data_IF_238307521434
#
_entry.id   IF_238307521434
#
_cell.length_a   1.000
_cell.length_b   1.000
_cell.length_c   1.000
_cell.angle_alpha   90.00
_cell.angle_beta   90.00
_cell.angle_gamma   90.00
#
_symmetry.space_group_name_H-M   'P 1'
#
loop_
_entity.id
_entity.type
_entity.pdbx_description
1 polymer ?
#
# COMPACT_ATOMS: atom_id res chain seq x y z
N UNK A 1 -0.05 -55.56 -58.84
CA UNK A 1 -0.66 -55.31 -57.76
C UNK A 1 0.50 -53.86 -56.54
N UNK A 2 0.08 -53.04 -56.89
CA UNK A 2 0.65 -51.69 -56.11
C UNK A 2 0.02 -51.74 -54.98
N UNK A 3 0.17 -52.31 -53.53
CA UNK A 3 -0.61 -51.22 -52.50
C UNK A 3 0.00 -50.57 -52.01
N UNK A 4 -1.28 -48.88 -52.18
CA UNK A 4 -1.20 -48.06 -51.56
C UNK A 4 -1.28 -48.27 -50.16
N UNK A 5 0.16 -47.35 -49.45
CA UNK A 5 0.12 -47.34 -47.81
C UNK A 5 -0.26 -46.04 -47.55
N UNK A 6 -1.40 -45.69 -46.87
CA UNK A 6 -1.85 -44.44 -46.29
C UNK A 6 -1.10 -44.01 -44.90
N UNK A 7 -0.33 -43.39 -44.42
CA UNK A 7 0.30 -42.73 -43.45
C UNK A 7 -0.32 -41.61 -43.59
N UNK A 8 -0.96 -41.51 -42.16
CA UNK A 8 -1.55 -40.11 -41.42
C UNK A 8 -0.21 -39.64 -40.30
N UNK A 9 -0.24 -38.62 -40.74
CA UNK A 9 0.74 -37.77 -40.25
C UNK A 9 0.44 -36.50 -39.28
N UNK A 10 0.19 -37.09 -38.45
CA UNK A 10 -0.34 -35.88 -37.56
C UNK A 10 1.07 -34.80 -36.43
N UNK A 11 0.52 -33.13 -36.85
CA UNK A 11 1.71 -32.49 -35.68
C UNK A 11 0.82 -31.84 -35.06
N UNK A 12 1.40 -32.21 -34.31
CA UNK A 12 0.96 -31.15 -32.49
C UNK A 12 1.31 -29.88 -32.57
N UNK A 13 0.85 -28.63 -32.35
CA UNK A 13 0.81 -27.20 -31.99
C UNK A 13 1.59 -27.81 -30.61
N UNK A 14 3.01 -26.93 -30.36
CA UNK A 14 3.50 -26.15 -28.95
C UNK A 14 2.63 -25.81 -28.45
N UNK A 15 2.77 -25.23 -27.41
CA UNK A 15 1.50 -24.80 -26.77
C UNK A 15 2.34 -24.81 -24.95
N UNK A 16 2.27 -23.58 -24.74
CA UNK A 16 3.29 -23.10 -23.21
C UNK A 16 2.19 -22.60 -22.22
N UNK A 17 2.85 -21.87 -20.98
CA UNK A 17 2.06 -20.86 -20.40
C UNK A 17 3.12 -20.19 -19.59
N UNK A 18 2.45 -19.30 -19.47
CA UNK A 18 2.95 -18.06 -18.22
C UNK A 18 2.49 -17.94 -16.93
N UNK A 19 3.08 -17.50 -15.96
CA UNK A 19 2.84 -17.15 -14.53
C UNK A 19 3.97 -16.25 -14.33
N UNK A 20 3.44 -15.74 -13.02
CA UNK A 20 4.01 -14.91 -12.17
C UNK A 20 3.70 -15.15 -10.35
N UNK A 21 5.09 -14.82 -9.97
CA UNK A 21 4.31 -14.49 -8.59
C UNK A 21 4.41 -13.24 -8.07
N UNK A 22 3.36 -12.36 -7.91
CA UNK A 22 3.17 -10.42 -7.47
C UNK A 22 4.08 -10.68 -6.04
N UNK A 23 4.78 -10.11 -5.87
CA UNK A 23 5.55 -9.47 -4.46
C UNK A 23 6.31 -8.12 -4.26
N UNK A 24 6.04 -7.91 -3.01
CA UNK A 24 6.17 -6.92 -2.37
C UNK A 24 7.98 -6.66 -2.37
N UNK A 25 8.63 -5.61 -2.83
CA UNK A 25 9.87 -5.43 -3.06
C UNK A 25 10.97 -5.47 -1.97
N UNK A 26 10.50 -4.78 -0.54
CA UNK A 26 10.54 -5.21 0.51
C UNK A 26 10.48 -6.17 1.04
N UNK A 27 9.21 -6.84 1.24
CA UNK A 27 9.20 -8.20 1.90
C UNK A 27 8.99 -9.04 1.11
N UNK A 28 9.36 -9.52 0.23
CA UNK A 28 9.20 -10.75 -0.75
C UNK A 28 8.75 -11.85 -0.92
N UNK A 29 8.66 -12.40 0.77
CA UNK A 29 7.36 -13.19 1.31
C UNK A 29 6.10 -12.95 1.06
N UNK A 30 5.67 -11.58 1.06
CA UNK A 30 4.49 -11.29 1.25
C UNK A 30 4.00 -10.97 -0.16
N UNK A 31 2.69 -12.10 -0.41
CA UNK A 31 2.31 -12.07 -1.70
C UNK A 31 1.17 -10.93 -2.08
N UNK A 32 1.08 -9.89 -3.31
CA UNK A 32 0.58 -8.92 -3.47
C UNK A 32 -0.65 -8.97 -4.54
N UNK A 33 -1.84 -8.86 -4.49
CA UNK A 33 -3.09 -8.60 -4.81
C UNK A 33 -3.75 -7.49 -5.96
N UNK A 34 -4.24 -7.84 -7.09
CA UNK A 34 -4.87 -6.33 -7.41
C UNK A 34 -3.57 -5.73 -8.39
N UNK A 35 -3.03 -6.79 -9.04
CA UNK A 35 -2.37 -5.92 -10.15
C UNK A 35 -2.80 -6.73 -11.64
N UNK A 36 -2.72 -5.65 -12.36
CA UNK A 36 -2.81 -6.02 -13.62
C UNK A 36 -2.21 -6.23 -14.58
N UNK A 37 -1.66 -7.80 -15.58
CA UNK A 37 -0.34 -7.52 -16.14
C UNK A 37 -0.94 -8.12 -17.90
N UNK A 38 -0.97 -7.44 -18.94
CA UNK A 38 -1.06 -7.70 -19.83
C UNK A 38 -0.61 -8.14 -20.93
N UNK A 39 -0.70 -9.59 -21.63
CA UNK A 39 0.05 -9.86 -22.74
C UNK A 39 -0.13 -9.59 -23.97
N UNK A 40 0.59 -9.90 -24.93
CA UNK A 40 0.96 -9.13 -26.01
C UNK A 40 1.17 -10.42 -26.83
N UNK A 41 1.15 -11.22 -27.93
CA UNK A 41 1.55 -11.63 -28.61
C UNK A 41 2.87 -10.82 -29.75
N UNK A 42 4.26 -10.84 -29.90
CA UNK A 42 5.20 -10.12 -30.89
C UNK A 42 4.37 -10.89 -32.43
N UNK A 43 3.85 -9.84 -33.69
CA UNK A 43 2.88 -10.41 -34.46
C UNK A 43 3.80 -10.16 -35.50
N UNK A 44 4.94 -9.30 -35.54
CA UNK A 44 5.57 -9.07 -36.90
C UNK A 44 7.50 -9.56 -36.69
N UNK A 45 7.11 -10.06 -35.52
CA UNK A 45 8.56 -10.82 -35.00
C UNK A 45 9.80 -9.97 -34.99
N UNK A 46 9.55 -8.63 -34.48
CA UNK A 46 10.62 -7.67 -34.51
C UNK A 46 11.39 -7.27 -32.90
N UNK A 47 10.75 -8.20 -32.03
CA UNK A 47 11.32 -8.33 -30.80
C UNK A 47 11.08 -7.19 -29.63
N UNK A 48 10.09 -6.19 -29.99
CA UNK A 48 9.78 -5.45 -29.42
C UNK A 48 8.33 -5.02 -29.44
N UNK A 49 7.91 -4.78 -28.31
CA UNK A 49 6.62 -4.29 -28.09
C UNK A 49 6.15 -2.83 -28.42
N UNK A 50 5.15 -3.10 -29.52
CA UNK A 50 4.72 -1.74 -30.26
C UNK A 50 3.36 -1.94 -30.82
N UNK A 51 2.93 -1.21 -31.47
CA UNK A 51 1.03 -0.81 -32.10
C UNK A 51 0.85 -2.19 -32.83
N UNK A 52 2.03 -2.73 -33.36
CA UNK A 52 1.20 -4.36 -34.39
C UNK A 52 1.22 -5.38 -33.87
N UNK A 53 1.47 -5.50 -32.36
CA UNK A 53 1.29 -6.43 -32.10
C UNK A 53 -0.04 -6.56 -31.25
N UNK A 54 -0.70 -8.10 -30.93
CA UNK A 54 -1.50 -8.26 -30.58
C UNK A 54 -2.29 -8.19 -28.98
N UNK A 55 -3.02 -7.89 -28.44
CA UNK A 55 -3.52 -7.86 -27.36
C UNK A 55 -4.16 -9.60 -27.07
N UNK A 56 -3.30 -10.32 -26.55
CA UNK A 56 -3.88 -12.18 -26.20
C UNK A 56 -4.63 -11.55 -25.00
N UNK A 57 -4.42 -11.11 -24.11
CA UNK A 57 -5.48 -10.76 -22.57
C UNK A 57 -4.57 -10.60 -21.63
N UNK A 58 -5.61 -10.39 -20.45
CA UNK A 58 -4.70 -10.66 -18.85
C UNK A 58 -4.65 -11.61 -18.16
N UNK A 59 -2.85 -12.00 -17.80
CA UNK A 59 -2.81 -13.23 -16.64
C UNK A 59 -4.43 -12.97 -15.49
N UNK A 60 -4.33 -13.75 -15.23
CA UNK A 60 -5.53 -14.57 -14.57
C UNK A 60 -4.92 -14.86 -12.71
N UNK A 61 -5.29 -13.83 -11.93
CA UNK A 61 -5.32 -14.37 -10.34
C UNK A 61 -5.86 -15.57 -10.01
N UNK A 62 -5.08 -16.73 -9.67
CA UNK A 62 -5.60 -17.87 -9.26
C UNK A 62 -5.55 -17.84 -8.25
N UNK A 63 -4.70 -17.77 -7.39
CA UNK A 63 -4.63 -17.39 -5.61
C UNK A 63 -3.84 -15.81 -5.70
N UNK A 64 -3.94 -15.93 -4.18
CA UNK A 64 -3.22 -14.42 -4.30
C UNK A 64 -1.68 -14.58 -4.45
N UNK A 65 -1.81 -13.37 -5.54
CA UNK A 65 -0.84 -12.99 -5.99
C UNK A 65 -0.09 -13.89 -7.03
N UNK A 66 -0.93 -14.94 -7.29
CA UNK A 66 -0.60 -16.21 -8.32
C UNK A 66 -1.24 -15.87 -9.77
N UNK A 67 -0.62 -15.27 -10.52
CA UNK A 67 -0.70 -15.16 -11.86
C UNK A 67 -0.66 -15.86 -13.36
N UNK A 68 -1.51 -16.07 -13.71
CA UNK A 68 -1.16 -16.97 -14.86
C UNK A 68 -2.31 -16.84 -16.30
N UNK A 69 -1.63 -17.19 -17.22
CA UNK A 69 -2.43 -17.65 -18.65
C UNK A 69 -1.37 -18.63 -19.09
N UNK A 70 -2.73 -19.70 -19.63
CA UNK A 70 -2.57 -21.05 -19.94
C UNK A 70 -2.46 -20.91 -21.58
N UNK A 71 -2.05 -22.30 -22.03
CA UNK A 71 -2.48 -22.59 -23.60
C UNK A 71 -1.84 -21.57 -24.51
N UNK A 72 -1.10 -20.81 -24.33
CA UNK A 72 -0.35 -20.22 -25.44
C UNK A 72 0.64 -20.88 -26.49
N UNK A 73 0.00 -20.37 -28.09
CA UNK A 73 0.84 -21.12 -28.88
C UNK A 73 2.37 -20.92 -28.84
N UNK A 74 3.38 -21.62 -29.71
CA UNK A 74 4.89 -21.64 -30.10
C UNK A 74 4.83 -19.63 -30.15
N UNK A 75 5.58 -19.23 -29.91
CA UNK A 75 6.36 -17.60 -30.22
C UNK A 75 6.53 -16.74 -28.87
N UNK A 76 6.63 -15.62 -29.54
CA UNK A 76 6.83 -14.66 -28.78
C UNK A 76 6.05 -13.94 -28.07
N UNK A 77 5.94 -13.52 -26.81
CA UNK A 77 5.21 -12.95 -26.11
C UNK A 77 6.21 -11.38 -25.23
N UNK A 78 5.32 -10.71 -25.03
CA UNK A 78 5.15 -9.34 -24.08
C UNK A 78 4.37 -9.95 -22.73
N UNK A 79 5.10 -9.15 -21.57
CA UNK A 79 4.19 -9.29 -20.42
C UNK A 79 4.49 -7.96 -19.99
N UNK A 80 3.44 -7.58 -19.71
CA UNK A 80 3.71 -5.53 -19.07
C UNK A 80 2.30 -5.77 -18.09
N UNK A 81 3.09 -4.82 -17.17
CA UNK A 81 2.24 -4.47 -15.70
C UNK A 81 1.17 -3.40 -16.26
N UNK A 82 0.10 -3.16 -16.19
CA UNK A 82 -1.08 -2.06 -16.49
C UNK A 82 -1.46 -1.62 -15.55
N UNK A 83 -1.39 -2.22 -14.05
CA UNK A 83 -2.10 -1.95 -12.68
C UNK A 83 -1.41 -2.12 -11.99
N UNK A 84 -0.71 -1.76 -11.06
CA UNK A 84 -0.56 -1.90 -9.81
C UNK A 84 -0.72 -2.28 -8.63
N UNK A 85 -0.39 -2.77 -7.37
CA UNK A 85 -1.55 -3.05 -6.18
C UNK A 85 -2.00 -2.06 -6.19
N UNK A 86 -2.50 -1.65 -4.96
CA UNK A 86 -2.70 -0.90 -3.90
C UNK A 86 -1.78 -0.30 -3.17
N UNK A 87 -1.32 1.01 -3.07
CA UNK A 87 0.08 1.15 -2.46
C UNK A 87 1.04 1.00 -2.99
N UNK A 88 0.82 0.66 -4.26
CA UNK A 88 2.56 0.08 -4.48
C UNK A 88 2.66 1.51 -6.28
N UNK A 89 4.34 1.06 -6.20
CA UNK A 89 4.57 1.71 -7.83
C UNK A 89 4.43 1.10 -8.91
N UNK A 90 3.58 1.38 -9.87
CA UNK A 90 3.60 0.60 -11.60
C UNK A 90 5.05 0.33 -11.73
N UNK A 91 5.33 -0.60 -12.12
CA UNK A 91 6.25 -1.71 -12.94
C UNK A 91 6.45 -1.34 -14.74
N UNK A 92 6.71 -0.49 -15.21
CA UNK A 92 6.75 0.55 -16.67
C UNK A 92 7.28 -0.64 -17.45
N UNK A 93 8.13 -1.70 -17.05
CA UNK A 93 8.65 -2.73 -17.73
C UNK A 93 7.95 -3.55 -18.76
N UNK A 94 8.83 -3.79 -19.71
CA UNK A 94 8.37 -4.66 -20.58
C UNK A 94 8.84 -6.05 -20.71
N UNK A 95 8.26 -7.70 -20.38
CA UNK A 95 8.88 -8.26 -20.06
C UNK A 95 8.89 -9.78 -21.00
N UNK A 96 10.10 -10.29 -21.92
CA UNK A 96 9.69 -11.45 -23.18
C UNK A 96 9.90 -12.51 -22.57
N UNK A 97 8.67 -13.12 -23.21
CA UNK A 97 8.82 -14.71 -22.94
C UNK A 97 8.69 -15.45 -24.26
N UNK A 98 9.76 -16.39 -24.55
CA UNK A 98 9.43 -17.10 -26.11
C UNK A 98 9.08 -18.58 -25.55
N UNK A 99 7.89 -18.90 -26.03
CA UNK A 99 7.27 -19.74 -25.89
C UNK A 99 7.66 -21.54 -27.35
N UNK A 100 9.08 -21.58 -26.75
CA UNK A 100 9.53 -23.17 -27.35
C UNK A 100 8.87 -24.59 -27.23
N UNK A 101 8.59 -24.49 -25.97
CA UNK A 101 8.46 -26.27 -25.00
C UNK A 101 6.98 -26.52 -24.98
N UNK A 102 7.00 -27.30 -25.33
CA UNK A 102 4.93 -27.81 -25.19
C UNK A 102 4.95 -28.66 -23.45
N UNK A 103 3.90 -27.96 -23.08
CA UNK A 103 3.25 -28.34 -21.74
C UNK A 103 4.55 -27.42 -20.70
N UNK A 104 5.50 -26.36 -21.11
CA UNK A 104 6.20 -25.29 -19.93
C UNK A 104 5.23 -24.19 -19.42
N UNK A 105 5.66 -24.29 -18.18
CA UNK A 105 4.94 -22.86 -17.63
C UNK A 105 6.63 -21.42 -17.41
N UNK A 106 6.67 -20.77 -18.46
CA UNK A 106 7.23 -19.83 -18.03
C UNK A 106 6.83 -18.59 -16.86
N UNK A 107 8.31 -18.89 -16.27
CA UNK A 107 7.59 -17.75 -15.01
C UNK A 107 8.50 -16.30 -14.98
N UNK A 108 7.21 -14.84 -15.19
CA UNK A 108 7.97 -13.68 -15.03
C UNK A 108 8.48 -13.24 -13.83
N UNK A 109 9.40 -12.31 -14.04
CA UNK A 109 10.06 -12.05 -12.63
C UNK A 109 11.17 -11.07 -13.25
N UNK A 110 11.02 -9.75 -12.41
CA UNK A 110 11.74 -8.86 -12.36
C UNK A 110 12.84 -8.41 -11.30
N UNK A 111 12.75 -9.57 -10.47
CA UNK A 111 13.38 -9.77 -9.34
C UNK A 111 14.14 -11.08 -9.05
N UNK A 112 15.22 -11.26 -9.40
CA UNK A 112 15.67 -13.07 -9.97
C UNK A 112 15.15 -13.65 -8.36
N UNK A 113 15.07 -14.57 -8.80
CA UNK A 113 14.10 -15.82 -8.09
C UNK A 113 12.99 -15.08 -6.75
N UNK A 114 12.67 -14.21 -6.58
CA UNK A 114 12.01 -13.79 -6.12
C UNK A 114 10.59 -13.31 -6.09
N UNK A 115 10.30 -13.12 -7.30
CA UNK A 115 9.17 -13.04 -8.50
C UNK A 115 9.37 -11.59 -9.14
N UNK A 116 7.77 -11.33 -9.37
CA UNK A 116 7.54 -9.84 -10.04
C UNK A 116 7.40 -8.59 -8.90
N UNK A 117 8.13 -7.90 -8.26
CA UNK A 117 8.28 -7.44 -7.41
C UNK A 117 7.91 -5.85 -7.86
N UNK A 118 7.05 -4.94 -6.98
CA UNK A 118 6.87 -3.74 -6.94
C UNK A 118 7.30 -2.74 -5.32
N UNK A 119 7.60 -1.85 -5.65
CA UNK A 119 8.24 -1.01 -4.61
C UNK A 119 7.21 0.12 -4.31
N UNK A 120 6.86 0.10 -2.55
CA UNK A 120 5.82 0.77 -2.13
C UNK A 120 5.48 2.02 -1.92
N UNK A 121 4.57 2.68 -2.29
CA UNK A 121 4.48 4.24 -2.42
C UNK A 121 5.04 4.86 -1.12
N UNK A 122 5.80 5.95 -1.20
CA UNK A 122 6.16 6.79 0.31
C UNK A 122 5.27 8.45 0.17
N UNK A 123 5.40 8.48 1.44
CA UNK A 123 5.74 9.83 2.30
C UNK A 123 6.01 9.75 3.57
N UNK A 124 5.96 11.50 3.73
CA UNK A 124 6.97 11.96 5.19
C UNK A 124 5.62 12.18 6.25
N UNK A 125 5.71 12.01 7.83
CA UNK A 125 4.96 12.72 8.61
C UNK A 125 5.74 13.56 9.28
N UNK A 126 5.13 14.59 9.75
CA UNK A 126 5.62 15.47 10.61
C UNK A 126 4.68 15.34 11.55
N UNK A 127 4.99 15.35 12.81
CA UNK A 127 4.33 15.85 14.23
C UNK A 127 5.36 17.30 14.72
N UNK A 128 4.02 18.02 14.75
CA UNK A 128 4.37 19.53 15.88
C UNK A 128 4.08 19.76 16.89
N UNK A 129 4.47 19.42 18.12
CA UNK A 129 3.93 19.61 19.32
C UNK A 129 4.26 21.08 19.95
N UNK A 130 2.91 21.57 20.73
CA UNK A 130 2.88 22.58 21.28
C UNK A 130 2.34 22.51 22.54
N UNK A 131 2.60 23.47 23.69
CA UNK A 131 2.22 23.25 25.23
C UNK A 131 1.83 24.91 25.74
N UNK A 132 0.91 24.72 26.50
CA UNK A 132 0.66 26.17 27.29
C UNK A 132 1.48 26.34 27.93
N UNK A 133 2.95 26.12 28.04
CA UNK A 133 3.86 27.02 28.68
C UNK A 133 4.98 27.26 27.92
N UNK A 134 4.74 26.75 26.51
CA UNK A 134 5.59 26.89 25.74
C UNK A 134 7.12 25.93 25.42
N UNK A 135 7.07 24.77 26.25
CA UNK A 135 7.68 23.82 26.02
C UNK A 135 7.80 23.17 25.27
N UNK A 136 8.40 22.30 24.39
CA UNK A 136 8.14 21.01 23.33
C UNK A 136 9.31 20.36 23.45
N UNK A 137 10.21 20.77 23.06
CA UNK A 137 11.41 19.70 23.13
C UNK A 137 11.32 18.31 24.65
N UNK A 138 12.09 17.24 23.67
CA UNK A 138 11.83 15.88 24.48
C UNK A 138 10.68 15.20 24.82
N UNK A 139 9.47 15.67 24.14
CA UNK A 139 8.08 15.02 24.43
C UNK A 139 8.20 13.58 23.38
N UNK A 140 7.92 12.09 23.99
CA UNK A 140 8.02 11.12 23.40
C UNK A 140 6.68 10.57 22.54
N UNK A 141 6.33 10.25 21.42
CA UNK A 141 5.54 9.78 20.75
C UNK A 141 6.03 8.56 20.18
N UNK A 142 4.92 7.67 20.38
CA UNK A 142 5.12 5.93 19.77
C UNK A 142 3.79 5.89 18.26
N UNK A 143 4.66 6.00 17.33
CA UNK A 143 3.71 5.97 16.05
C UNK A 143 3.81 4.68 15.66
N UNK A 144 2.64 4.33 15.01
CA UNK A 144 2.36 3.03 14.80
C UNK A 144 1.48 3.18 13.20
N UNK A 145 1.62 1.67 12.60
CA UNK A 145 0.89 1.97 11.16
C UNK A 145 1.11 0.72 10.51
N UNK A 146 1.14 0.50 8.92
CA UNK A 146 1.24 -0.48 8.30
C UNK A 146 2.28 -1.73 8.78
N UNK A 147 2.13 -2.46 8.69
CA UNK A 147 3.25 -3.64 8.42
C UNK A 147 4.29 -3.93 9.53
N UNK A 148 3.65 -3.84 10.71
CA UNK A 148 4.07 -3.83 11.79
C UNK A 148 5.03 -2.59 12.42
N UNK A 149 5.01 -1.09 11.48
CA UNK A 149 5.71 -0.02 11.98
C UNK A 149 5.29 0.39 13.66
N UNK A 150 6.42 0.12 14.29
CA UNK A 150 5.95 0.77 15.55
C UNK A 150 7.78 1.39 16.28
N UNK A 151 7.31 2.74 15.91
CA UNK A 151 8.60 3.55 16.84
C UNK A 151 8.38 4.54 17.72
N UNK A 152 9.01 4.46 18.58
CA UNK A 152 8.97 5.67 19.55
C UNK A 152 9.85 6.77 19.64
N UNK A 153 9.22 7.95 19.33
CA UNK A 153 10.73 9.05 18.81
C UNK A 153 10.15 10.55 19.89
N UNK A 154 11.72 11.31 20.01
CA UNK A 154 11.22 12.48 20.63
C UNK A 154 11.34 13.63 20.08
N UNK A 155 10.54 14.59 20.14
CA UNK A 155 10.79 15.95 19.95
C UNK A 155 11.50 16.65 20.34
N UNK A 156 12.33 17.24 18.99
CA UNK A 156 13.41 18.35 18.84
C UNK A 156 13.40 19.63 20.09
N UNK A 157 14.04 20.50 19.80
CA UNK A 157 14.08 21.65 20.00
C UNK A 157 12.98 22.34 19.34
N UNK A 158 12.85 22.17 18.33
CA UNK A 158 11.51 23.09 18.06
C UNK A 158 10.46 21.95 18.21
N UNK A 159 10.04 21.33 18.49
CA UNK A 159 9.36 20.69 18.95
C UNK A 159 8.50 19.77 17.94
N UNK A 160 9.74 19.45 17.06
CA UNK A 160 9.57 18.30 15.98
C UNK A 160 9.67 17.26 15.85
N UNK A 161 8.92 15.90 15.19
CA UNK A 161 9.34 14.71 14.70
C UNK A 161 9.24 14.46 13.16
N UNK A 162 10.63 14.25 12.46
CA UNK A 162 10.04 14.50 10.65
C UNK A 162 10.72 12.95 10.54
N UNK A 163 9.54 11.84 9.89
CA UNK A 163 9.64 10.97 9.48
C UNK A 163 9.63 10.87 7.97
N UNK A 164 10.92 10.39 7.37
CA UNK A 164 10.90 10.38 5.98
C UNK A 164 10.39 8.50 5.58
N UNK A 165 10.22 9.25 3.67
CA UNK A 165 9.72 7.21 3.41
C UNK A 165 9.18 6.44 3.98
N UNK A 166 8.25 6.69 4.74
CA UNK A 166 7.27 5.71 5.63
C UNK A 166 5.68 5.54 4.09
N UNK A 167 5.89 4.33 3.99
CA UNK A 167 4.76 3.89 3.27
C UNK A 167 3.63 4.40 3.51
N UNK A 168 2.74 4.43 2.66
CA UNK A 168 1.54 5.29 2.28
C UNK A 168 0.68 4.26 3.25
N UNK A 169 -0.26 5.34 4.11
CA UNK A 169 -1.86 4.42 4.71
C UNK A 169 -1.71 5.53 6.13
N UNK A 170 -2.45 4.66 6.74
CA UNK A 170 -2.76 5.10 8.17
C UNK A 170 -1.80 5.21 9.52
N UNK A 171 -1.60 5.55 10.33
CA UNK A 171 -0.70 5.69 11.47
C UNK A 171 -1.89 6.16 12.71
N UNK A 172 -1.34 5.86 13.67
CA UNK A 172 -1.42 6.24 15.09
C UNK A 172 -0.30 7.09 15.80
N UNK A 173 -0.75 8.25 16.08
CA UNK A 173 0.58 8.98 17.09
C UNK A 173 -0.14 8.92 18.29
N UNK A 174 0.57 8.28 19.36
CA UNK A 174 0.43 8.50 20.95
C UNK A 174 1.56 8.93 21.72
N UNK A 175 1.35 10.00 22.56
CA UNK A 175 1.70 10.40 23.31
C UNK A 175 2.54 10.08 24.82
N UNK A 176 3.63 9.65 24.66
CA UNK A 176 3.54 8.34 26.01
C UNK A 176 4.33 9.45 26.60
N UNK A 177 3.85 8.88 28.15
CA UNK A 177 4.67 9.41 29.63
C UNK A 177 5.69 9.35 29.46
N UNK A 178 6.50 10.29 29.87
CA UNK A 178 8.13 10.50 29.67
C UNK A 178 8.28 12.04 30.83
N UNK A 179 9.25 12.25 31.17
CA UNK A 179 10.00 13.07 32.26
C UNK A 179 9.42 14.62 31.56
N UNK A 180 9.51 14.65 30.78
CA UNK A 180 8.98 16.05 29.58
C UNK A 180 8.17 16.13 29.50
N UNK A 181 6.89 15.29 29.47
CA UNK A 181 5.42 15.05 29.83
C UNK A 181 4.64 14.59 31.24
N UNK A 182 5.72 14.53 31.90
CA UNK A 182 4.67 14.11 33.65
C UNK A 182 3.81 15.09 33.92
N UNK A 183 4.35 16.64 33.98
CA UNK A 183 3.68 18.20 34.29
C UNK A 183 2.17 18.52 33.27
N UNK A 184 1.92 17.35 32.41
CA UNK A 184 1.09 17.75 31.41
C UNK A 184 -0.18 16.48 31.40
N UNK A 185 -1.28 17.11 30.96
CA UNK A 185 -2.00 16.35 30.42
C UNK A 185 -2.36 15.34 29.10
N UNK A 186 -1.55 14.28 28.92
CA UNK A 186 -1.31 13.71 27.45
C UNK A 186 -2.48 14.17 26.66
N UNK A 187 -2.49 14.63 25.46
CA UNK A 187 -3.51 14.43 24.44
C UNK A 187 -4.00 13.06 24.08
N UNK A 188 -5.41 13.17 23.49
CA UNK A 188 -5.63 12.21 22.88
C UNK A 188 -5.11 11.62 21.50
N UNK A 189 -4.78 9.92 21.54
CA UNK A 189 -4.68 9.53 20.27
C UNK A 189 -5.04 10.69 18.68
N UNK A 190 -3.97 10.53 18.01
CA UNK A 190 -4.30 11.18 16.66
C UNK A 190 -4.39 10.12 15.34
N UNK A 191 -4.78 9.86 14.91
CA UNK A 191 -4.74 8.96 13.17
C UNK A 191 -4.19 10.03 12.10
N UNK A 192 -3.46 9.55 11.45
CA UNK A 192 -3.11 10.57 10.53
C UNK A 192 -2.52 9.42 8.98
N UNK A 193 -3.60 9.82 7.63
CA UNK A 193 -3.02 9.12 6.92
C UNK A 193 -1.79 9.55 5.74
N UNK A 194 -0.59 8.94 5.89
CA UNK A 194 -0.01 9.19 5.11
C UNK A 194 0.48 8.90 3.44
N UNK A 195 0.49 10.12 2.80
CA UNK A 195 0.17 9.93 1.19
C UNK A 195 1.22 10.31 0.31
N UNK A 196 1.20 9.83 -0.80
CA UNK A 196 2.41 9.70 -1.80
C UNK A 196 3.05 11.10 -1.92
N UNK A 197 4.42 11.25 -2.23
CA UNK A 197 5.60 12.41 -2.35
C UNK A 197 5.15 13.56 -1.45
N UNK A 198 3.71 13.50 -0.46
CA UNK A 198 3.50 14.76 0.37
C UNK A 198 4.10 14.29 2.43
N UNK A 199 4.14 15.65 2.65
CA UNK A 199 4.48 15.67 4.33
C UNK A 199 2.83 15.63 5.01
N UNK A 200 2.76 14.55 5.75
CA UNK A 200 1.39 14.28 6.17
C UNK A 200 2.11 15.39 7.82
N UNK A 201 0.94 16.73 8.36
CA UNK A 201 1.56 17.27 9.35
C UNK A 201 0.15 16.77 10.77
N UNK A 202 0.57 16.45 11.85
CA UNK A 202 -0.15 16.10 12.74
C UNK A 202 0.52 17.19 14.12
N UNK A 203 -0.69 18.07 14.62
CA UNK A 203 -0.56 18.94 15.50
C UNK A 203 -1.01 18.08 16.92
N UNK A 204 -0.43 18.32 17.99
CA UNK A 204 -0.23 17.56 19.19
C UNK A 204 0.13 18.83 20.41
N UNK A 205 -0.90 18.90 21.44
CA UNK A 205 -0.77 20.13 22.30
C UNK A 205 -0.89 19.42 23.63
N UNK A 206 -0.21 20.20 24.43
CA UNK A 206 -0.49 19.55 25.77
C UNK A 206 -0.71 20.55 26.63
N UNK A 207 -1.34 20.42 27.48
CA UNK A 207 -1.98 21.60 28.55
C UNK A 207 -1.10 21.04 30.31
N UNK A 208 -0.86 21.94 30.83
CA UNK A 208 0.11 21.67 31.96
C UNK A 208 -1.26 21.39 33.26
N UNK A 209 -0.87 20.45 33.92
CA UNK A 209 -1.83 19.83 34.78
C UNK A 209 -2.15 21.06 35.90
N UNK A 210 -2.92 21.51 36.87
CA UNK A 210 -3.67 22.50 37.56
C UNK A 210 -3.19 21.84 39.08
N UNK A 211 -2.00 22.31 39.56
CA UNK A 211 -1.46 21.90 40.79
C UNK A 211 -2.36 22.42 41.55
N UNK A 212 -3.27 21.82 42.36
CA UNK A 212 -4.33 22.54 43.27
C UNK A 212 -3.46 23.11 44.54
N UNK A 213 -3.81 24.47 43.85
CA UNK A 213 -3.26 25.66 45.28
C UNK A 213 -3.89 25.29 46.33
N UNK A 214 -2.78 24.70 47.16
CA UNK A 214 -3.49 24.28 48.73
C UNK A 214 -3.43 25.45 49.64
N UNK A 215 -4.60 25.72 49.46
CA UNK A 215 -5.08 26.95 50.27
C UNK A 215 -5.97 28.01 49.79
N UNK A 216 -6.83 27.28 49.05
CA UNK A 216 -8.74 28.36 48.55
C UNK A 216 -9.32 27.09 48.31
N UNK A 217 -10.46 27.33 49.47
CA UNK A 217 -11.62 26.92 49.47
C UNK A 217 -12.56 27.85 48.80
N UNK A 218 -12.12 27.78 47.67
CA UNK A 218 -13.49 27.96 46.71
C UNK A 218 -13.76 27.64 45.34
N UNK A 219 -14.86 26.80 45.28
CA UNK A 219 -15.11 26.40 43.66
C UNK A 219 -14.72 25.07 42.60
N UNK A 220 -14.94 24.25 43.47
CA UNK A 220 -15.01 22.71 42.83
C UNK A 220 -15.95 22.29 41.68
N UNK A 221 -17.08 23.73 41.39
CA UNK A 221 -18.14 23.34 40.40
C UNK A 221 -17.97 23.81 39.21
N UNK A 222 -16.81 24.62 38.73
CA UNK A 222 -16.67 25.26 37.67
C UNK A 222 -16.29 24.51 36.61
N UNK A 223 -15.43 23.58 37.17
CA UNK A 223 -14.08 22.96 35.99
C UNK A 223 -14.19 21.92 35.11
N UNK A 224 -16.22 21.28 35.21
CA UNK A 224 -16.30 20.55 34.36
C UNK A 224 -17.12 20.79 32.77
N UNK A 225 -16.71 22.03 32.70
CA UNK A 225 -17.57 22.57 31.82
C UNK A 225 -16.46 22.81 30.43
N UNK A 226 -15.31 22.85 30.54
CA UNK A 226 -14.76 23.05 29.39
C UNK A 226 -14.02 22.12 28.45
N UNK A 227 -14.17 20.40 28.74
CA UNK A 227 -13.61 19.98 28.76
C UNK A 227 -14.55 19.09 26.56
N UNK A 228 -14.91 20.06 25.81
CA UNK A 228 -15.39 19.94 24.82
C UNK A 228 -15.03 21.04 23.73
N UNK A 229 -14.15 21.43 23.20
CA UNK A 229 -14.46 21.67 21.88
C UNK A 229 -12.71 21.44 21.21
N UNK A 230 -13.38 20.39 21.01
CA UNK A 230 -12.15 19.48 20.22
C UNK A 230 -12.80 20.44 18.36
N UNK A 231 -11.57 21.27 18.08
CA UNK A 231 -11.50 22.16 16.73
C UNK A 231 -11.32 20.75 15.56
N UNK A 232 -12.59 20.50 15.05
CA UNK A 232 -12.56 19.22 13.67
C UNK A 232 -12.02 20.44 13.11
N UNK A 233 -10.58 20.00 12.46
CA UNK A 233 -9.95 20.13 11.73
C UNK A 233 -10.69 19.29 9.94
N UNK A 234 -11.46 20.33 9.27
CA UNK A 234 -12.50 19.22 8.52
C UNK A 234 -11.17 19.33 7.23
N UNK A 235 -10.80 17.82 7.12
CA UNK A 235 -10.65 17.48 6.16
C UNK A 235 -11.02 16.80 5.17
N UNK A 236 -11.72 17.34 3.99
CA UNK A 236 -12.70 16.95 2.95
C UNK A 236 -11.86 16.15 2.21
N UNK A 237 -12.28 14.58 2.89
CA UNK A 237 -12.11 13.70 1.97
C UNK A 237 -13.39 12.57 1.59
N UNK A 238 -13.95 12.50 0.62
CA UNK A 238 -15.25 12.03 0.00
C UNK A 238 -15.29 10.93 0.54
N UNK A 239 -16.22 10.96 0.88
CA UNK A 239 -17.62 9.73 1.43
C UNK A 239 -18.09 9.31 0.13
N UNK A 240 -17.13 8.08 -0.52
CA UNK A 240 -18.20 6.98 -1.14
C UNK A 240 -19.28 6.41 -0.20
N UNK A 241 -20.48 6.87 -0.21
CA UNK A 241 -22.06 6.32 0.31
C UNK A 241 -22.29 5.11 -0.22
N UNK A 242 -22.03 4.03 0.47
CA UNK A 242 -22.78 2.82 0.08
C UNK A 242 -24.46 3.30 0.58
N UNK A 243 -25.11 2.54 -0.38
CA UNK A 243 -26.29 3.28 -0.33
C UNK A 243 -27.21 1.54 0.10
N UNK A 244 -27.66 1.53 0.83
CA UNK A 244 -28.21 0.33 0.98
C UNK A 244 -29.78 0.14 1.21
N UNK A 245 -29.50 -0.86 0.11
CA UNK A 245 -31.43 -0.85 -0.54
C UNK A 245 -31.08 -1.33 0.75
N UNK A 246 -32.96 -1.19 1.22
CA UNK A 246 -33.82 -1.59 1.91
C UNK A 246 -35.23 -2.63 1.42
N UNK A 247 -35.41 -3.81 1.83
CA UNK A 247 -35.98 -4.69 0.43
C UNK A 247 -37.17 -4.04 1.83
N UNK A 248 -38.44 -3.91 1.12
CA UNK A 248 -39.86 -4.27 1.56
C UNK A 248 -40.39 -5.20 1.00
N UNK A 249 -40.47 -6.17 1.77
CA UNK A 249 -41.54 -7.15 2.19
C UNK A 249 -43.48 -6.46 2.02
N UNK A 250 -44.22 -6.63 1.30
CA UNK A 250 -45.76 -6.62 1.32
C UNK A 250 -46.24 -7.70 0.78
N UNK A 251 -46.67 -8.36 1.75
CA UNK A 251 -47.55 -9.23 1.22
C UNK A 251 -47.37 -10.34 0.15
#
# INVERSE_FOLDING_TARGET
NGQIVEIEIVNELIRGNIALTKVDAEYTDTKLTGAVFEVYKDSNDNGELDGEDELIGTLTEKEIGQYEMNDLLYGRYFVKETKAPEGFTLDEGVYEVFIDTDGKTYQVENTEGKGFANEPMRGNLKIVKTSSDGKVEGFAFRITGANGYDVTLETDEKGEIFIEGLRIGEYKISEVNNAASAMYILPADKEAAVQTGSTTVVEMHNELRDTPKTGDDSKLGLWLALAGVSVAGIAACGIFGFKKKKKKEDN
#
